data_IF_684463949071
#
_entry.id   IF_684463949071
#
_cell.length_a   1.000
_cell.length_b   1.000
_cell.length_c   1.000
_cell.angle_alpha   90.00
_cell.angle_beta   90.00
_cell.angle_gamma   90.00
#
_symmetry.space_group_name_H-M   'P 1'
#
loop_
_entity.id
_entity.type
_entity.pdbx_description
1 polymer ?
#
# COMPACT_ATOMS: atom_id res chain seq x y z
N UNK A 1 2.36 -4.37 -15.32
CA UNK A 1 1.46 -4.56 -14.54
C UNK A 1 0.93 -3.64 -13.56
N UNK A 2 1.83 -2.48 -13.29
CA UNK A 2 1.26 -1.62 -12.33
C UNK A 2 0.30 -0.46 -12.58
N UNK A 3 0.54 0.15 -14.03
CA UNK A 3 -0.13 0.65 -14.77
C UNK A 3 -1.49 0.90 -14.79
N UNK A 4 -2.00 -0.17 -14.80
CA UNK A 4 -3.34 -0.80 -14.61
C UNK A 4 -3.83 -1.04 -13.36
N UNK A 5 -3.35 -0.90 -12.42
CA UNK A 5 -3.92 -0.76 -10.59
C UNK A 5 -4.00 0.52 -10.47
N UNK A 6 -2.99 1.48 -10.76
CA UNK A 6 -3.20 3.10 -10.43
C UNK A 6 -4.52 3.42 -11.59
N UNK A 7 -4.49 2.83 -12.76
CA UNK A 7 -5.73 3.25 -13.77
C UNK A 7 -6.84 3.07 -13.23
N UNK A 8 -7.06 2.05 -12.24
CA UNK A 8 -8.20 1.15 -11.67
C UNK A 8 -8.81 2.80 -10.60
N UNK A 9 -8.10 3.24 -9.97
CA UNK A 9 -7.82 5.01 -8.77
C UNK A 9 -8.44 5.76 -10.20
N UNK A 10 -7.74 5.85 -11.19
CA UNK A 10 -7.68 7.27 -12.16
C UNK A 10 -8.77 6.92 -13.28
N UNK A 11 -9.80 5.97 -13.10
CA UNK A 11 -11.31 5.89 -13.65
C UNK A 11 -12.11 6.15 -12.61
N UNK A 12 -11.99 5.88 -11.53
CA UNK A 12 -12.91 6.39 -10.47
C UNK A 12 -12.43 7.57 -10.15
N UNK A 13 -11.43 8.51 -10.10
CA UNK A 13 -11.10 10.07 -9.92
C UNK A 13 -10.12 10.47 -10.16
N UNK A 14 -9.91 12.16 -10.29
CA UNK A 14 -8.50 12.66 -10.53
C UNK A 14 -7.20 11.90 -9.36
N UNK A 15 -6.56 11.80 -10.19
CA UNK A 15 -5.03 11.45 -9.53
C UNK A 15 -4.00 12.73 -9.94
N UNK A 16 -3.83 13.88 -8.89
CA UNK A 16 -3.60 14.58 -8.93
C UNK A 16 -1.95 14.48 -8.56
N UNK A 17 -0.71 14.56 -9.41
CA UNK A 17 0.57 14.13 -9.33
C UNK A 17 1.07 15.01 -7.64
N UNK A 18 1.98 14.67 -7.46
CA UNK A 18 2.73 15.42 -5.94
C UNK A 18 3.95 15.94 -6.47
N UNK A 19 4.36 16.57 -6.41
CA UNK A 19 6.16 17.23 -6.98
C UNK A 19 6.75 15.83 -5.47
N UNK A 20 7.85 14.92 -5.99
CA UNK A 20 8.01 13.90 -5.33
C UNK A 20 9.63 14.11 -5.23
N UNK A 21 10.17 15.76 -6.02
CA UNK A 21 11.50 15.70 -6.62
C UNK A 21 11.97 15.70 -4.45
N UNK A 22 13.69 15.26 -4.02
CA UNK A 22 14.61 14.71 -4.77
C UNK A 22 14.03 13.42 -4.91
N UNK A 23 13.04 12.57 -4.38
CA UNK A 23 12.48 11.26 -3.74
C UNK A 23 12.13 10.25 -5.05
N UNK A 24 12.34 10.84 -6.31
CA UNK A 24 11.72 10.64 -7.72
C UNK A 24 12.13 8.98 -8.12
N UNK A 25 13.50 9.13 -7.36
CA UNK A 25 14.49 8.08 -7.29
C UNK A 25 15.40 7.85 -6.14
N UNK A 26 16.00 6.85 -6.00
CA UNK A 26 16.86 6.94 -4.81
C UNK A 26 17.60 5.34 -4.87
N UNK A 27 18.65 5.17 -4.67
CA UNK A 27 19.60 3.76 -4.84
C UNK A 27 20.47 3.49 -3.40
N UNK A 28 20.58 2.83 -3.20
CA UNK A 28 21.73 2.42 -2.20
C UNK A 28 21.68 0.50 -1.67
N UNK A 29 22.54 -0.06 -1.49
CA UNK A 29 23.29 -0.90 -0.81
C UNK A 29 22.63 -2.16 -2.26
N UNK A 30 22.57 -2.06 -3.76
CA UNK A 30 22.33 -3.02 -4.27
C UNK A 30 20.41 -2.71 -4.48
N UNK A 31 20.02 -1.64 -4.30
CA UNK A 31 18.77 -1.62 -4.28
C UNK A 31 18.74 -0.02 -5.30
N UNK A 32 17.54 -0.26 -6.30
CA UNK A 32 17.09 1.06 -6.66
C UNK A 32 15.61 1.13 -6.29
N UNK A 33 14.78 2.33 -6.25
CA UNK A 33 13.71 2.64 -5.84
C UNK A 33 13.36 3.70 -6.95
N UNK A 34 11.72 4.08 -7.07
CA UNK A 34 11.30 4.46 -8.39
C UNK A 34 9.87 4.94 -7.35
N UNK A 35 9.55 6.22 -7.07
CA UNK A 35 8.38 6.79 -6.09
C UNK A 35 7.46 7.57 -6.69
N UNK A 36 6.16 7.50 -7.33
CA UNK A 36 5.44 8.25 -7.97
C UNK A 36 3.90 8.54 -6.54
N UNK A 37 3.69 9.65 -6.27
CA UNK A 37 2.54 10.24 -5.35
C UNK A 37 1.96 10.86 -5.40
N UNK A 38 0.26 10.83 -5.19
CA UNK A 38 -0.51 11.34 -5.90
C UNK A 38 -1.86 11.76 -4.93
N UNK A 39 -2.28 13.02 -5.24
CA UNK A 39 -3.49 13.46 -3.90
C UNK A 39 -5.01 13.04 -5.13
N UNK A 40 -5.75 11.94 -4.28
CA UNK A 40 -6.55 11.74 -5.15
C UNK A 40 -7.93 12.26 -4.53
N UNK A 41 -8.14 13.21 -5.57
CA UNK A 41 -9.69 13.56 -5.76
C UNK A 41 -9.68 14.33 -3.85
N UNK A 42 -8.72 15.07 -3.50
CA UNK A 42 -8.57 15.47 -1.90
C UNK A 42 -9.18 14.42 -0.97
N UNK A 43 -9.14 12.94 -1.11
CA UNK A 43 -10.02 11.76 -0.36
C UNK A 43 -8.33 10.79 0.31
N UNK A 44 -7.62 10.63 -0.57
CA UNK A 44 -6.56 10.19 -0.14
C UNK A 44 -5.42 10.10 -0.65
N UNK A 45 -4.15 9.93 -0.30
CA UNK A 45 -3.12 10.10 -0.99
C UNK A 45 -2.66 8.61 -1.22
N UNK A 46 -2.62 8.70 -2.81
CA UNK A 46 -2.24 7.16 -3.60
C UNK A 46 -0.71 7.39 -3.29
N UNK A 47 0.29 6.33 -3.05
CA UNK A 47 1.74 5.94 -3.59
C UNK A 47 1.70 4.65 -4.45
N UNK A 48 2.73 5.08 -5.92
CA UNK A 48 3.39 3.98 -6.15
C UNK A 48 4.55 3.92 -5.65
N UNK A 49 5.14 2.61 -5.27
CA UNK A 49 6.95 2.59 -4.91
C UNK A 49 7.70 1.25 -5.94
N UNK A 50 8.45 1.78 -6.99
CA UNK A 50 8.68 0.46 -7.36
C UNK A 50 10.03 -0.04 -6.40
N UNK A 51 11.04 -0.76 -6.79
CA UNK A 51 11.89 -1.84 -6.01
C UNK A 51 13.13 -2.55 -6.87
N UNK A 52 13.80 -2.63 -7.48
CA UNK A 52 14.53 -3.65 -8.08
C UNK A 52 16.09 -3.71 -7.07
N UNK A 53 16.11 -4.87 -6.81
CA UNK A 53 17.47 -5.53 -6.58
C UNK A 53 17.95 -6.98 -7.08
N UNK A 54 19.65 -6.84 -6.56
CA UNK A 54 20.53 -8.06 -6.93
C UNK A 54 19.77 -8.13 -8.47
N UNK A 55 20.77 -7.36 -9.09
CA UNK A 55 20.82 -6.89 -10.37
C UNK A 55 19.74 -7.12 -11.15
N UNK A 56 18.42 -7.24 -10.37
CA UNK A 56 17.01 -6.82 -11.05
C UNK A 56 16.17 -8.29 -11.32
N UNK A 57 17.19 -9.36 -10.03
CA UNK A 57 16.53 -10.96 -9.97
C UNK A 57 15.34 -10.49 -8.63
N UNK A 58 15.20 -9.59 -8.15
CA UNK A 58 13.74 -9.29 -7.39
C UNK A 58 13.32 -8.45 -7.61
N UNK A 59 12.48 -8.03 -7.89
CA UNK A 59 11.35 -6.95 -7.82
C UNK A 59 10.38 -6.68 -7.06
N UNK A 60 10.13 -5.26 -6.22
CA UNK A 60 8.93 -5.15 -5.98
C UNK A 60 8.11 -3.98 -6.22
N UNK A 61 6.70 -4.11 -6.21
CA UNK A 61 5.69 -3.49 -6.94
C UNK A 61 4.67 -3.27 -5.23
N UNK A 62 4.45 -2.03 -5.40
CA UNK A 62 4.08 -1.28 -3.63
C UNK A 62 2.96 -0.27 -4.55
N UNK A 63 2.03 -0.22 -4.02
CA UNK A 63 0.88 0.87 -4.18
C UNK A 63 0.26 0.92 -2.84
N UNK A 64 0.00 2.06 -2.35
CA UNK A 64 -0.23 2.31 -1.13
C UNK A 64 -1.86 3.53 -1.21
N UNK A 65 -3.02 3.44 -0.63
CA UNK A 65 -3.88 4.25 -0.40
C UNK A 65 -3.99 4.39 1.19
N UNK A 66 -3.86 5.35 1.42
CA UNK A 66 -3.95 6.71 2.73
C UNK A 66 -5.31 7.21 2.73
N UNK A 67 -6.14 6.45 2.84
CA UNK A 67 -7.32 7.93 3.13
C UNK A 67 -7.22 8.95 3.83
N UNK A 68 -7.90 9.97 4.39
CA UNK A 68 -7.98 10.89 4.82
C UNK A 68 -9.33 11.61 4.65
N UNK A 69 -10.09 12.24 3.81
CA UNK A 69 -11.37 12.25 3.54
C UNK A 69 -12.47 11.69 4.44
N UNK A 70 -11.87 10.32 3.96
CA UNK A 70 -13.25 9.22 3.50
C UNK A 70 -13.07 8.17 4.94
N UNK A 71 -13.83 7.70 5.18
CA UNK A 71 -13.78 6.24 7.09
C UNK A 71 -13.38 4.88 5.91
N UNK A 72 -12.06 4.63 5.55
CA UNK A 72 -11.66 3.59 4.97
C UNK A 72 -10.64 3.19 5.64
N UNK A 73 -10.36 1.39 5.72
CA UNK A 73 -8.83 1.05 6.00
C UNK A 73 -7.49 1.61 4.97
N UNK A 74 -6.49 2.12 5.70
CA UNK A 74 -5.38 1.92 4.78
C UNK A 74 -5.40 0.72 3.85
N UNK A 75 -5.10 1.02 2.63
CA UNK A 75 -4.44 -0.31 1.51
C UNK A 75 -3.24 0.26 1.70
N UNK A 76 -2.87 -1.61 1.74
CA UNK A 76 -0.72 -2.04 1.46
C UNK A 76 -1.62 -2.89 0.01
N UNK A 77 -0.84 -2.91 -1.29
CA UNK A 77 -0.96 -3.83 -1.98
C UNK A 77 0.98 -3.85 -2.30
N UNK A 78 1.40 -5.08 -2.07
CA UNK A 78 3.17 -5.50 -2.53
C UNK A 78 2.81 -6.86 -3.22
N UNK A 79 3.44 -6.35 -4.86
CA UNK A 79 3.67 -7.94 -5.83
C UNK A 79 5.57 -7.86 -5.47
N UNK A 80 5.26 -8.46 -4.70
CA UNK A 80 7.31 -8.90 -4.19
C UNK A 80 7.60 -10.26 -6.19
N UNK A 81 8.21 -10.17 -6.53
CA UNK A 81 9.14 -10.90 -7.89
C UNK A 81 10.39 -11.12 -7.50
N UNK A 82 10.51 -12.38 -7.06
CA UNK A 82 12.08 -12.97 -6.53
C UNK A 82 12.46 -14.48 -7.22
N UNK A 83 13.22 -14.05 -8.29
CA UNK A 83 13.78 -15.42 -9.43
C UNK A 83 12.28 -15.84 -10.00
N UNK A 84 12.05 -16.94 -9.72
CA UNK A 84 10.88 -17.48 -10.12
C UNK A 84 9.51 -17.65 -9.73
N UNK A 85 9.70 -16.81 -8.05
CA UNK A 85 8.65 -17.37 -7.01
C UNK A 85 7.90 -15.63 -7.17
N UNK A 86 6.57 -15.74 -7.33
CA UNK A 86 5.48 -14.25 -7.10
C UNK A 86 5.30 -14.43 -6.01
N UNK A 87 5.08 -13.53 -4.80
CA UNK A 87 4.01 -12.72 -3.30
C UNK A 87 3.31 -12.04 -3.76
N UNK A 88 1.69 -12.33 -3.58
CA UNK A 88 0.96 -11.20 -3.55
C UNK A 88 0.66 -11.14 -1.90
N UNK A 89 0.42 -9.50 -1.41
CA UNK A 89 0.27 -8.85 -0.51
C UNK A 89 -0.76 -8.21 -0.54
N UNK A 90 -1.71 -7.81 -0.10
CA UNK A 90 -3.11 -6.83 0.13
C UNK A 90 -3.45 -7.03 1.30
N UNK A 91 -3.16 -5.88 2.30
CA UNK A 91 -3.16 -5.63 3.52
C UNK A 91 -3.77 -4.36 3.73
N UNK A 92 -4.78 -4.10 4.69
CA UNK A 92 -5.94 -3.61 4.98
C UNK A 92 -5.70 -3.17 6.43
N UNK A 93 -5.46 -2.03 7.15
CA UNK A 93 -5.12 -1.86 8.20
C UNK A 93 -6.24 -0.94 8.78
N UNK A 94 -6.50 -1.37 10.37
CA UNK A 94 -7.04 -0.21 10.95
C UNK A 94 -7.04 0.95 11.08
N UNK A 95 -7.68 2.09 10.06
CA UNK A 95 -7.09 3.50 10.70
C UNK A 95 -8.64 4.13 10.62
N UNK A 96 -9.46 2.85 10.97
CA UNK A 96 -10.70 4.02 10.75
C UNK A 96 -11.16 4.10 11.99
N UNK A 97 -11.99 5.25 11.89
CA UNK A 97 -12.86 6.00 13.13
C UNK A 97 -13.93 4.96 13.85
N UNK A 98 -14.80 4.37 12.65
CA UNK A 98 -15.87 3.43 13.24
C UNK A 98 -15.53 2.02 12.28
N UNK A 99 -16.34 1.14 12.54
CA UNK A 99 -16.16 0.28 11.58
C UNK A 99 -16.72 0.25 9.95
N UNK A 100 -16.27 -0.02 9.31
CA UNK A 100 -16.47 -0.35 7.75
C UNK A 100 -17.49 -1.64 7.34
N UNK A 101 -18.19 -1.77 6.27
CA UNK A 101 -18.29 -3.48 5.88
C UNK A 101 -17.29 -2.95 4.44
N UNK A 102 -16.59 -4.97 5.11
CA UNK A 102 -15.99 -5.05 3.95
C UNK A 102 -16.44 -6.53 3.28
N UNK A 103 -17.47 -6.84 3.45
CA UNK A 103 -18.07 -7.82 2.91
C UNK A 103 -17.57 -8.02 1.85
N UNK A 104 -17.40 -7.21 0.86
CA UNK A 104 -16.63 -6.93 -0.78
C UNK A 104 -14.99 -7.88 -1.09
N UNK A 105 -14.43 -7.30 -0.24
CA UNK A 105 -13.12 -7.88 -0.55
C UNK A 105 -13.27 -9.08 0.55
N UNK A 106 -14.16 -9.46 1.22
CA UNK A 106 -14.06 -10.71 2.17
C UNK A 106 -14.38 -11.65 0.99
N UNK A 107 -15.24 -11.81 0.10
CA UNK A 107 -16.21 -12.42 -1.01
C UNK A 107 -14.51 -12.36 -1.99
N UNK A 108 -13.84 -11.46 -2.45
CA UNK A 108 -13.00 -12.12 -3.42
C UNK A 108 -12.04 -12.47 -2.74
N UNK A 109 -11.31 -12.26 -1.16
CA UNK A 109 -10.40 -13.21 -0.60
C UNK A 109 -11.13 -15.03 -0.79
N UNK A 110 -12.34 -15.03 -0.30
CA UNK A 110 -12.71 -16.80 -0.28
C UNK A 110 -12.61 -17.22 -1.72
N UNK A 111 -12.81 -16.08 -2.80
CA UNK A 111 -13.10 -16.72 -4.13
C UNK A 111 -11.30 -17.15 -4.56
N UNK A 112 -10.57 -16.86 -4.10
CA UNK A 112 -9.34 -17.34 -4.27
C UNK A 112 -8.80 -17.29 -3.17
N UNK A 113 -9.41 -18.49 -2.20
CA UNK A 113 -9.19 -19.24 -1.23
C UNK A 113 -8.00 -20.64 -1.76
N UNK A 114 -8.13 -20.69 -3.31
CA UNK A 114 -7.88 -22.01 -3.55
C UNK A 114 -5.99 -21.66 -3.84
N UNK A 115 -5.86 -20.41 -3.56
CA UNK A 115 -4.38 -19.88 -3.76
C UNK A 115 -3.25 -20.46 -2.54
N UNK A 116 -2.57 -21.43 -2.45
CA UNK A 116 -1.56 -21.20 -1.46
C UNK A 116 -0.89 -19.76 -0.62
N UNK A 117 -1.80 -20.16 0.47
CA UNK A 117 -1.07 -18.79 1.10
C UNK A 117 0.23 -18.73 1.67
N UNK A 118 0.94 -17.53 1.79
CA UNK A 118 2.40 -17.27 2.05
C UNK A 118 2.39 -17.26 3.82
N UNK A 119 3.37 -17.83 4.47
CA UNK A 119 2.95 -17.85 5.53
C UNK A 119 4.05 -16.55 5.61
N UNK A 120 4.17 -15.08 6.67
CA UNK A 120 4.69 -14.12 7.17
C UNK A 120 5.44 -14.27 8.52
N UNK A 121 6.86 -13.49 8.81
CA UNK A 121 6.95 -13.31 10.12
C UNK A 121 6.00 -12.56 10.75
N UNK A 122 5.64 -12.80 11.95
CA UNK A 122 5.15 -11.76 12.66
C UNK A 122 5.50 -10.74 12.83
N UNK A 123 4.72 -9.31 13.04
CA UNK A 123 5.09 -8.09 12.92
C UNK A 123 4.16 -7.46 14.11
N UNK A 124 4.44 -6.58 14.12
CA UNK A 124 4.00 -5.22 15.04
C UNK A 124 2.66 -5.28 14.64
N UNK A 125 2.38 -4.80 13.45
CA UNK A 125 1.18 -4.40 12.59
C UNK A 125 0.20 -5.76 12.49
N UNK A 126 0.74 -6.61 13.19
CA UNK A 126 -0.43 -7.80 12.50
C UNK A 126 -2.03 -7.50 13.68
N UNK A 127 -1.84 -7.06 14.70
CA UNK A 127 -3.26 -7.13 15.67
C UNK A 127 -3.98 -5.70 14.93
N UNK A 128 -3.25 -5.01 13.96
CA UNK A 128 -4.06 -3.55 13.47
C UNK A 128 -4.68 -4.00 11.89
N UNK A 129 -4.13 -5.63 11.34
CA UNK A 129 -4.47 -5.99 10.19
C UNK A 129 -6.47 -6.55 10.34
N UNK A 130 -7.00 -6.08 9.48
CA UNK A 130 -8.50 -6.24 8.80
C UNK A 130 -8.60 -7.58 8.52
N UNK A 131 -9.85 -8.10 8.46
CA UNK A 131 -9.83 -9.44 7.99
C UNK A 131 -9.96 -9.96 6.59
N UNK A 132 -10.11 -8.89 5.82
CA UNK A 132 -9.69 -9.03 4.47
C UNK A 132 -8.10 -9.24 3.81
N UNK A 133 -7.80 -8.88 4.47
CA UNK A 133 -5.75 -9.10 4.75
C UNK A 133 -5.53 -10.64 4.28
N UNK A 134 -4.74 -10.38 3.26
CA UNK A 134 -4.07 -11.86 2.71
C UNK A 134 -2.98 -11.67 2.25
N UNK A 135 -2.42 -13.05 1.92
CA UNK A 135 -0.63 -13.18 1.53
C UNK A 135 -0.76 -14.56 0.76
N UNK A 136 -0.80 -14.15 -0.90
CA UNK A 136 -0.78 -15.69 -1.32
C UNK A 136 0.33 -16.20 -2.50
N UNK A 137 0.74 -17.20 -2.74
CA UNK A 137 2.10 -17.12 -3.47
C UNK A 137 1.19 -17.88 -4.92
N UNK A 138 1.47 -17.68 -6.09
CA UNK A 138 0.88 -18.46 -7.57
C UNK A 138 1.33 -17.39 -8.81
N UNK A 139 0.87 -18.05 -9.73
CA UNK A 139 1.33 -17.39 -11.25
C UNK A 139 0.68 -16.18 -11.10
N UNK A 140 1.65 -15.40 -11.85
CA UNK A 140 1.17 -13.86 -12.40
C UNK A 140 -0.58 -13.31 -12.56
N UNK A 141 -0.61 -14.48 -13.42
CA UNK A 141 -2.42 -14.31 -14.00
C UNK A 141 -3.01 -14.13 -13.09
N UNK A 142 -3.05 -15.51 -12.41
CA UNK A 142 -3.91 -15.16 -10.98
C UNK A 142 -3.86 -14.62 -10.43
N UNK A 143 -2.51 -13.98 -9.98
CA UNK A 143 -1.84 -12.81 -8.26
C UNK A 143 -2.51 -11.54 -9.50
N UNK A 144 -2.64 -11.47 -9.81
CA UNK A 144 -2.66 -10.46 -10.81
C UNK A 144 -4.28 -10.49 -11.09
N UNK A 145 -5.04 -11.16 -11.15
CA UNK A 145 -6.56 -10.92 -11.48
C UNK A 145 -7.22 -10.85 -9.89
N UNK A 146 -6.64 -11.46 -8.82
CA UNK A 146 -6.79 -11.32 -7.22
C UNK A 146 -6.65 -10.23 -6.94
N UNK A 147 -5.72 -9.53 -7.72
CA UNK A 147 -4.95 -7.91 -6.76
C UNK A 147 -6.27 -7.22 -7.33
N UNK A 148 -6.48 -7.17 -8.94
CA UNK A 148 -7.03 -6.44 -9.70
C UNK A 148 -8.45 -6.40 -8.58
N UNK A 149 -9.31 -7.57 -8.40
CA UNK A 149 -10.79 -7.37 -7.74
C UNK A 149 -10.51 -6.80 -6.38
N UNK A 150 -9.72 -7.15 -5.81
CA UNK A 150 -8.98 -7.08 -4.14
C UNK A 150 -9.54 -5.36 -4.57
N UNK A 151 -8.30 -4.86 -4.87
CA UNK A 151 -8.45 -2.68 -5.20
C UNK A 151 -9.82 -2.29 -5.83
N UNK A 152 -10.35 -3.14 -6.77
CA UNK A 152 -12.04 -2.97 -7.84
C UNK A 152 -12.69 -3.21 -6.49
N UNK A 153 -13.04 -4.06 -5.30
CA UNK A 153 -13.74 -4.03 -4.20
C UNK A 153 -13.40 -2.92 -3.39
N UNK A 154 -12.26 -2.71 -2.87
CA UNK A 154 -11.82 -1.58 -2.07
C UNK A 154 -12.38 -0.35 -2.65
N UNK A 155 -12.26 0.22 -4.25
CA UNK A 155 -12.28 1.27 -4.55
C UNK A 155 -14.38 1.40 -4.25
N UNK A 156 -14.97 0.40 -5.02
CA UNK A 156 -16.50 0.14 -4.93
C UNK A 156 -16.90 0.78 -3.09
N UNK A 157 -16.22 -0.05 -2.10
CA UNK A 157 -16.49 0.05 -0.87
C UNK A 157 -16.29 1.85 -0.63
N UNK A 158 -15.09 2.44 -1.05
CA UNK A 158 -14.63 4.06 -0.80
C UNK A 158 -15.61 4.47 -1.50
N UNK A 159 -16.19 4.22 -2.57
CA UNK A 159 -17.43 5.08 -3.43
C UNK A 159 -18.45 5.42 -2.51
N UNK A 160 -19.39 4.43 -1.68
CA UNK A 160 -20.17 4.88 -0.48
C UNK A 160 -19.45 5.35 0.86
N UNK A 161 -18.25 4.87 0.77
CA UNK A 161 -17.44 5.47 2.08
C UNK A 161 -18.19 6.51 2.73
N UNK A 162 -18.17 6.75 4.26
CA UNK A 162 -18.94 8.34 4.89
C UNK A 162 -17.30 9.14 4.55
N UNK A 163 -17.92 10.26 4.76
CA UNK A 163 -17.22 11.33 4.99
C UNK A 163 -16.46 11.62 6.65
N UNK A 164 -15.65 11.54 6.81
CA UNK A 164 -14.43 11.55 8.27
C UNK A 164 -14.09 13.12 8.61
N UNK A 165 -14.18 13.59 9.34
CA UNK A 165 -12.82 14.56 9.55
C UNK A 165 -11.76 14.12 9.79
N UNK A 166 -10.92 15.00 8.40
CA UNK A 166 -9.78 14.83 8.23
C UNK A 166 -8.70 14.69 8.88
N UNK A 167 -8.75 15.57 10.11
CA UNK A 167 -7.29 15.82 11.11
C UNK A 167 -7.93 14.45 12.06
N UNK A 168 -8.84 13.84 12.40
CA UNK A 168 -9.02 12.90 13.55
C UNK A 168 -8.73 11.65 12.37
N UNK A 169 -9.29 11.28 11.07
CA UNK A 169 -8.50 10.58 9.90
C UNK A 169 -7.05 10.22 10.27
N UNK A 170 -6.66 11.69 10.05
CA UNK A 170 -4.97 11.74 9.47
C UNK A 170 -4.49 11.73 10.83
N UNK A 171 -4.17 11.65 12.06
CA UNK A 171 -3.97 11.13 13.39
C UNK A 171 -3.92 9.50 13.44
N UNK A 172 -5.33 9.09 13.30
CA UNK A 172 -5.13 7.93 13.02
C UNK A 172 -3.98 6.73 12.09
N UNK A 173 -4.18 7.50 10.94
CA UNK A 173 -2.93 6.87 9.71
C UNK A 173 -1.51 7.18 10.09
N UNK A 174 -1.14 8.31 10.95
CA UNK A 174 -0.04 9.11 11.37
C UNK A 174 0.01 7.89 12.69
N UNK A 175 -0.17 7.86 13.63
CA UNK A 175 0.25 6.79 14.62
C UNK A 175 0.39 5.34 13.82
N UNK A 176 -0.44 4.95 12.56
CA UNK A 176 0.38 3.46 12.30
C UNK A 176 1.98 3.50 11.15
N UNK A 177 2.05 5.09 11.00
CA UNK A 177 3.07 5.57 10.01
C UNK A 177 4.54 5.79 11.15
N UNK A 178 4.04 6.18 12.01
CA UNK A 178 4.89 6.38 13.59
C UNK A 178 5.51 4.92 13.77
N UNK A 179 4.27 4.24 13.74
CA UNK A 179 4.96 2.75 14.04
C UNK A 179 5.75 1.87 12.97
N UNK A 180 5.78 2.36 12.05
CA UNK A 180 6.51 1.76 10.67
C UNK A 180 7.56 2.53 10.65
N UNK A 181 7.85 3.40 10.87
CA UNK A 181 9.01 4.57 11.56
C UNK A 181 9.75 4.00 12.64
N UNK A 182 9.24 3.63 13.47
CA UNK A 182 9.75 2.95 14.84
C UNK A 182 10.43 1.55 14.71
N UNK A 183 9.43 0.47 14.10
CA UNK A 183 9.86 -0.91 13.85
C UNK A 183 9.78 -1.24 12.57
N UNK A 184 9.47 -0.60 11.33
CA UNK A 184 9.74 -1.24 10.24
C UNK A 184 10.79 -1.63 9.38
N UNK A 185 11.05 -2.82 8.90
CA UNK A 185 12.23 -2.99 8.35
C UNK A 185 12.49 -2.22 6.90
N UNK A 186 11.56 -1.85 6.57
CA UNK A 186 11.28 -0.92 5.34
C UNK A 186 11.54 0.45 5.49
N UNK A 187 11.77 1.07 6.64
CA UNK A 187 12.00 2.34 6.89
C UNK A 187 13.51 2.22 7.35
N UNK A 188 13.96 0.90 7.94
CA UNK A 188 15.12 0.69 8.70
C UNK A 188 16.56 0.71 7.81
N UNK A 189 15.86 0.70 6.26
CA UNK A 189 16.60 -0.04 5.17
C UNK A 189 16.41 1.56 4.24
N UNK A 190 15.44 2.05 4.14
CA UNK A 190 15.16 3.59 3.61
C UNK A 190 16.54 4.52 4.27
N UNK A 191 16.11 4.67 5.77
CA UNK A 191 17.12 5.24 6.37
C UNK A 191 18.72 5.00 6.22
N UNK A 192 19.17 4.17 6.31
CA UNK A 192 19.84 3.89 5.58
C UNK A 192 20.80 4.58 4.69
N UNK A 193 20.04 4.56 3.55
CA UNK A 193 20.04 5.21 2.08
C UNK A 193 19.75 6.65 1.78
N UNK A 194 18.67 7.14 2.29
CA UNK A 194 18.75 8.82 2.37
C UNK A 194 18.73 9.30 3.19
N UNK A 195 19.11 8.83 5.11
CA UNK A 195 18.91 9.31 6.26
C UNK A 195 18.04 9.10 7.10
N UNK A 196 18.12 9.52 8.05
CA UNK A 196 16.88 9.04 9.02
C UNK A 196 15.65 10.49 8.94
N UNK A 197 15.86 11.42 8.94
CA UNK A 197 15.33 12.45 8.57
C UNK A 197 14.67 12.31 7.54
N UNK A 198 15.46 12.29 6.12
CA UNK A 198 14.77 12.36 4.79
C UNK A 198 13.81 11.12 4.40
N UNK A 199 14.01 10.32 5.30
CA UNK A 199 13.23 8.76 5.30
C UNK A 199 11.96 9.08 5.98
N UNK A 200 11.64 10.04 7.07
CA UNK A 200 11.07 10.34 8.03
C UNK A 200 9.40 11.15 6.77
N UNK A 201 10.53 11.91 6.52
CA UNK A 201 9.85 13.21 5.87
C UNK A 201 8.76 12.28 4.23
N UNK A 202 10.02 11.33 3.33
CA UNK A 202 9.55 10.19 2.43
C UNK A 202 7.93 9.78 2.86
N UNK A 203 8.15 9.01 4.40
CA UNK A 203 7.29 8.47 4.84
C UNK A 203 5.47 8.85 5.25
N UNK A 204 5.89 10.11 5.95
CA UNK A 204 4.76 10.98 6.11
C UNK A 204 4.20 11.90 4.85
N UNK A 205 4.96 12.03 4.62
CA UNK A 205 4.52 13.35 3.51
C UNK A 205 4.26 12.36 1.99
N UNK A 206 5.16 11.41 1.66
CA UNK A 206 4.95 11.12 0.25
C UNK A 206 4.52 9.35 -0.27
N UNK A 207 4.70 8.53 1.15
CA UNK A 207 3.90 7.63 0.60
C UNK A 207 2.95 7.26 1.39
N UNK A 208 2.74 7.91 2.48
CA UNK A 208 1.33 7.89 3.20
C UNK A 208 0.51 9.17 3.41
N UNK A 209 1.15 10.35 3.15
CA UNK A 209 0.08 11.53 3.01
C UNK A 209 -0.26 12.07 4.44
N UNK A 210 0.76 12.38 5.82
CA UNK A 210 -0.04 12.09 7.14
C UNK A 210 0.58 13.53 7.36
N UNK A 211 1.21 14.32 6.57
CA UNK A 211 2.04 15.31 7.47
C UNK A 211 1.01 16.87 6.48
#
# INVERSE_FOLDING_TARGET
MNSSLLELFSKNSELVPKDVTPWQSFSGKGMKFWLQSYDWNGCACVSHLTMRAFFGTMKMDTLICTPYAKDMPLLSYDLISALWKRTLLVETYDTLVEPVDLSLMLAVKEKYSDLKDKQMKPAWYDNLKLPPTLSKVGDESRLSALATEMISSYLDIFASARDVDRSVKTAKNRTYVDGLINDGPTFRVVSKMIGAESAKILFHRFLFGTE
#
